data_IF_725159829058
#
_entry.id   IF_725159829058
#
_cell.length_a   1.000
_cell.length_b   1.000
_cell.length_c   1.000
_cell.angle_alpha   90.00
_cell.angle_beta   90.00
_cell.angle_gamma   90.00
#
_symmetry.space_group_name_H-M   'P 1'
#
loop_
_entity.id
_entity.type
_entity.pdbx_description
1 polymer ?
#
# COMPACT_ATOMS: atom_id res chain seq x y z
N UNK A 1 -24.77 3.69 14.35
CA UNK A 1 -25.05 3.07 12.86
C UNK A 1 -23.48 3.45 12.67
N UNK A 2 -23.55 4.92 11.78
CA UNK A 2 -22.62 5.25 11.12
C UNK A 2 -21.16 5.51 11.69
N UNK A 3 -21.42 5.69 13.23
CA UNK A 3 -19.73 5.89 14.01
C UNK A 3 -19.48 4.23 13.67
N UNK A 4 -19.99 3.56 14.05
CA UNK A 4 -19.12 1.71 14.40
C UNK A 4 -19.41 1.52 12.67
N UNK A 5 -20.07 1.88 11.83
CA UNK A 5 -19.35 1.59 10.79
C UNK A 5 -18.58 2.34 10.23
N UNK A 6 -17.92 4.25 10.20
CA UNK A 6 -17.10 4.48 9.99
C UNK A 6 -15.86 3.39 10.83
N UNK A 7 -16.10 3.66 11.80
CA UNK A 7 -14.60 2.83 12.73
C UNK A 7 -13.94 1.58 12.05
N UNK A 8 -14.48 0.91 11.69
CA UNK A 8 -14.85 -0.49 10.96
C UNK A 8 -13.95 0.21 9.63
N UNK A 9 -14.36 0.49 9.27
CA UNK A 9 -13.71 1.15 8.09
C UNK A 9 -12.69 1.79 7.80
N UNK A 10 -12.13 2.28 9.09
CA UNK A 10 -10.79 3.01 9.39
C UNK A 10 -9.80 2.22 9.60
N UNK A 11 -10.32 1.45 10.09
CA UNK A 11 -9.64 0.12 10.88
C UNK A 11 -9.49 -0.97 9.99
N UNK A 12 -10.12 -1.18 8.46
CA UNK A 12 -9.50 -1.98 7.44
C UNK A 12 -8.94 -1.05 6.68
N UNK A 13 -9.17 -0.08 6.61
CA UNK A 13 -8.17 0.92 5.95
C UNK A 13 -6.70 0.85 6.39
N UNK A 14 -6.50 1.01 7.69
CA UNK A 14 -5.31 1.01 8.59
C UNK A 14 -4.62 -0.37 7.98
N UNK A 15 -4.95 -1.32 8.42
CA UNK A 15 -4.88 -2.89 8.10
C UNK A 15 -4.01 -2.85 6.38
N UNK A 16 -5.13 -2.65 5.81
CA UNK A 16 -5.01 -2.33 3.89
C UNK A 16 -3.61 -1.67 4.25
N UNK A 17 -3.35 -0.52 4.30
CA UNK A 17 -2.19 0.50 4.80
C UNK A 17 -0.86 -0.43 5.48
N UNK A 18 -0.98 -1.03 6.42
CA UNK A 18 0.48 -1.73 7.02
C UNK A 18 0.23 -3.23 6.00
N UNK A 19 -0.68 -4.00 5.66
CA UNK A 19 0.11 -5.14 4.40
C UNK A 19 0.42 -4.78 3.67
N UNK A 20 0.38 -3.45 2.84
CA UNK A 20 0.89 -2.83 1.86
C UNK A 20 2.31 -2.43 1.80
N UNK A 21 2.60 -1.83 2.80
CA UNK A 21 3.70 -1.27 3.83
C UNK A 21 4.85 -2.63 3.73
N UNK A 22 4.30 -3.77 4.05
CA UNK A 22 5.20 -5.23 4.24
C UNK A 22 5.24 -5.35 3.08
N UNK A 23 3.97 -5.28 1.75
CA UNK A 23 4.55 -6.01 0.73
C UNK A 23 5.41 -4.98 0.02
N UNK A 24 5.71 -3.64 -0.43
CA UNK A 24 6.70 -3.14 -1.10
C UNK A 24 8.28 -3.31 -0.56
N UNK A 25 8.09 -3.89 0.63
CA UNK A 25 9.46 -4.18 1.57
C UNK A 25 10.04 -5.41 1.04
N UNK A 26 8.88 -6.55 0.46
CA UNK A 26 9.79 -8.05 0.17
C UNK A 26 9.51 -7.58 -1.34
N UNK A 27 8.60 -7.07 -1.95
CA UNK A 27 9.47 -6.40 -3.82
C UNK A 27 10.28 -6.36 -4.06
N UNK A 28 10.80 -5.27 -3.11
CA UNK A 28 12.08 -4.11 -3.55
C UNK A 28 13.51 -5.42 -3.01
N UNK A 29 13.31 -6.32 -2.10
CA UNK A 29 14.52 -7.61 -1.98
C UNK A 29 14.15 -8.63 -2.94
N UNK A 30 12.67 -8.91 -3.45
CA UNK A 30 12.62 -9.59 -4.83
C UNK A 30 13.56 -8.84 -6.00
N UNK A 31 12.88 -7.87 -6.05
CA UNK A 31 13.31 -7.00 -7.56
C UNK A 31 15.06 -7.18 -7.35
N UNK A 32 15.93 -6.56 -6.05
CA UNK A 32 16.95 -6.30 -6.03
C UNK A 32 17.81 -7.73 -6.07
N UNK A 33 17.09 -9.23 -5.84
CA UNK A 33 17.56 -10.43 -6.00
C UNK A 33 17.41 -10.73 -7.79
N UNK A 34 15.81 -10.29 -8.15
CA UNK A 34 15.76 -10.27 -9.83
C UNK A 34 16.96 -9.87 -10.61
N UNK A 35 17.32 -8.29 -10.13
CA UNK A 35 18.07 -7.38 -10.58
C UNK A 35 19.42 -8.48 -10.86
N UNK A 36 20.37 -9.02 -9.73
CA UNK A 36 21.25 -9.33 -9.90
C UNK A 36 21.47 -10.71 -10.35
N UNK A 37 20.55 -11.68 -10.12
CA UNK A 37 20.15 -12.54 -11.07
C UNK A 37 20.71 -12.44 -12.62
N UNK A 38 19.71 -11.47 -13.14
CA UNK A 38 19.64 -10.67 -14.33
C UNK A 38 20.74 -10.50 -14.97
N UNK A 39 21.50 -9.73 -13.96
CA UNK A 39 23.30 -9.03 -14.48
C UNK A 39 24.28 -9.81 -14.42
N UNK A 40 23.70 -11.45 -13.84
CA UNK A 40 24.64 -13.14 -14.00
C UNK A 40 24.03 -13.60 -15.22
N UNK A 41 23.07 -13.31 -15.70
CA UNK A 41 22.35 -13.87 -17.10
C UNK A 41 21.65 -15.08 -16.74
N UNK A 42 21.50 -15.36 -14.79
CA UNK A 42 20.88 -16.33 -14.31
C UNK A 42 18.81 -16.14 -14.83
N UNK A 43 18.76 -15.18 -14.75
CA UNK A 43 17.41 -14.95 -15.96
C UNK A 43 17.02 -14.52 -16.13
N UNK A 44 16.27 -14.86 -17.33
CA UNK A 44 15.74 -13.82 -18.80
C UNK A 44 15.12 -12.34 -18.56
N UNK A 45 14.87 -11.34 -19.37
CA UNK A 45 14.32 -10.01 -19.16
C UNK A 45 13.23 -10.12 -19.20
N UNK A 46 12.36 -11.29 -19.47
CA UNK A 46 10.69 -11.36 -19.02
C UNK A 46 10.74 -11.47 -17.60
N UNK A 47 11.36 -12.26 -16.83
CA UNK A 47 11.48 -12.85 -15.56
C UNK A 47 11.71 -11.09 -14.67
N UNK A 48 13.00 -10.77 -15.08
CA UNK A 48 13.45 -9.13 -14.24
C UNK A 48 12.33 -8.43 -14.52
N UNK A 49 11.22 -8.19 -15.39
CA UNK A 49 10.29 -7.18 -16.08
C UNK A 49 9.27 -7.30 -15.05
N UNK A 50 9.03 -8.62 -15.11
CA UNK A 50 8.07 -9.15 -13.90
C UNK A 50 8.08 -8.74 -12.46
N UNK A 51 9.39 -8.65 -12.25
CA UNK A 51 9.79 -8.29 -10.97
C UNK A 51 9.56 -7.04 -10.85
N UNK A 52 9.97 -5.94 -11.37
CA UNK A 52 9.93 -4.54 -11.77
C UNK A 52 8.91 -4.52 -12.08
N UNK A 53 7.81 -4.89 -12.52
CA UNK A 53 5.89 -4.26 -12.65
C UNK A 53 5.72 -4.84 -11.19
N UNK A 54 5.98 -6.16 -10.58
CA UNK A 54 5.41 -6.16 -9.05
C UNK A 54 5.45 -5.32 -8.27
N UNK A 55 7.18 -4.67 -8.13
CA UNK A 55 7.42 -3.71 -7.67
C UNK A 55 6.75 -1.93 -7.42
N UNK A 56 7.12 -1.87 -9.01
CA UNK A 56 5.98 -0.79 -9.41
C UNK A 56 4.56 -0.49 -8.96
N UNK A 57 3.61 -1.74 -9.06
CA UNK A 57 2.38 -2.11 -8.93
C UNK A 57 2.06 -1.71 -6.83
N UNK A 58 3.23 -2.47 -6.22
CA UNK A 58 2.91 -2.25 -4.91
C UNK A 58 3.26 -1.38 -4.63
N UNK A 59 4.12 -0.10 -5.00
CA UNK A 59 4.26 1.19 -4.72
C UNK A 59 2.63 2.08 -5.23
N UNK A 60 2.06 1.46 -6.30
CA UNK A 60 1.09 2.43 -6.62
C UNK A 60 0.11 1.99 -5.64
N UNK A 61 -0.11 0.73 -5.13
CA UNK A 61 -1.01 0.20 -3.69
C UNK A 61 -0.67 0.49 -2.74
N UNK A 62 0.56 1.09 -2.33
CA UNK A 62 0.51 1.75 -1.02
C UNK A 62 0.16 3.38 -0.97
N UNK A 63 0.29 3.90 -2.36
CA UNK A 63 -0.10 4.92 -2.62
C UNK A 63 -1.67 5.37 -2.16
N UNK A 64 -2.48 4.26 -2.82
CA UNK A 64 -3.72 4.09 -2.84
C UNK A 64 -4.40 4.06 -1.35
N UNK A 65 -3.52 3.01 -1.05
CA UNK A 65 -4.13 2.84 0.61
C UNK A 65 -4.10 3.30 1.60
N UNK A 66 -2.48 4.50 1.66
CA UNK A 66 -2.52 5.69 2.42
C UNK A 66 -3.34 6.66 2.11
N UNK A 67 -3.96 7.12 1.25
CA UNK A 67 -4.75 7.98 0.95
C UNK A 67 -5.80 7.78 1.57
N UNK A 68 -6.79 6.09 0.98
CA UNK A 68 -7.90 5.47 1.37
C UNK A 68 -7.98 5.64 2.95
N UNK A 69 -6.82 5.55 3.99
CA UNK A 69 -7.17 4.98 5.28
C UNK A 69 -7.05 6.64 6.19
N UNK A 70 -6.31 7.84 5.17
CA UNK A 70 -6.23 9.12 5.46
C UNK A 70 -7.85 9.28 5.40
N UNK A 71 -8.50 9.09 3.89
CA UNK A 71 -9.68 9.50 4.65
C UNK A 71 -10.55 8.84 4.78
N UNK A 72 -10.76 7.65 5.52
CA UNK A 72 -11.29 7.10 5.96
C UNK A 72 -11.21 7.34 7.71
N UNK A 73 -10.30 7.80 7.86
CA UNK A 73 -9.68 8.42 9.35
C UNK A 73 -10.53 10.06 9.71
N UNK A 74 -11.04 10.49 8.18
CA UNK A 74 -11.33 12.33 8.24
C UNK A 74 -13.21 11.56 8.19
N UNK A 75 -13.41 10.96 7.78
CA UNK A 75 -14.90 10.57 7.73
C UNK A 75 -15.57 9.91 9.18
N UNK A 76 -14.41 9.07 9.62
CA UNK A 76 -14.57 9.18 11.46
C UNK A 76 -14.56 10.09 12.02
N UNK A 77 -13.56 11.30 11.73
CA UNK A 77 -13.55 12.56 12.80
C UNK A 77 -14.85 13.54 12.50
N UNK A 78 -15.33 13.23 11.30
CA UNK A 78 -16.76 14.20 11.08
C UNK A 78 -17.50 13.52 11.64
N UNK A 79 -17.89 12.00 12.37
CA UNK A 79 -19.03 11.42 12.79
C UNK A 79 -18.69 11.55 14.19
N UNK A 80 -17.70 11.71 14.67
CA UNK A 80 -16.89 11.54 16.55
C UNK A 80 -17.92 13.60 16.63
N UNK A 81 -17.89 14.53 15.52
CA UNK A 81 -17.70 16.18 15.99
C UNK A 81 -16.40 16.28 15.90
N UNK A 82 -15.70 16.08 15.70
CA UNK A 82 -14.14 16.86 15.20
C UNK A 82 -14.55 18.01 14.17
N UNK A 83 -13.43 19.27 14.33
CA UNK A 83 -14.06 20.00 13.13
C UNK A 83 -12.89 18.95 12.13
N UNK A 84 -13.55 18.96 10.37
CA UNK A 84 -13.12 18.73 9.58
C UNK A 84 -11.49 19.45 9.09
N UNK A 85 -10.64 18.70 9.41
CA UNK A 85 -9.23 19.69 9.00
C UNK A 85 -8.81 18.66 8.26
N UNK A 86 -8.90 19.76 6.96
CA UNK A 86 -8.71 19.47 5.47
C UNK A 86 -7.19 19.92 4.70
N UNK A 87 -6.22 20.61 5.78
CA UNK A 87 -4.63 20.41 5.75
C UNK A 87 -4.25 20.55 7.16
#
# INVERSE_FOLDING_TARGET
>A
QDIETAYTQALAAEQSYQASLVRIKSLEETFRVSQQQFELGAINSVDFQVAQNNLFNAQADLINAKYAYIFRVKVLDFYLGNPLNIY
#
